data_IF_165711784941
#
_entry.id   IF_165711784941
#
_cell.length_a   1.000
_cell.length_b   1.000
_cell.length_c   1.000
_cell.angle_alpha   90.00
_cell.angle_beta   90.00
_cell.angle_gamma   90.00
#
_symmetry.space_group_name_H-M   'P 1'
#
loop_
_entity.id
_entity.type
_entity.pdbx_description
1 polymer ?
#
# COMPACT_ATOMS: atom_id res chain seq x y z
N UNK A 1 -5.27 -2.15 -11.24
CA UNK A 1 -4.83 -2.08 -13.10
C UNK A 1 -3.56 -1.40 -13.00
N UNK A 2 -2.53 -1.63 -14.23
CA UNK A 2 -1.26 -0.92 -14.28
C UNK A 2 -1.38 -0.11 -15.49
N UNK A 3 -0.84 1.48 -14.64
CA UNK A 3 -0.42 2.47 -15.42
C UNK A 3 -0.18 2.10 -16.60
N UNK A 4 -0.83 1.86 -17.66
CA UNK A 4 -0.29 1.65 -19.37
C UNK A 4 0.50 3.26 -19.28
N UNK A 5 1.35 3.16 -20.52
CA UNK A 5 1.41 4.71 -20.99
C UNK A 5 0.61 5.60 -21.64
N UNK A 6 -0.61 5.48 -22.03
CA UNK A 6 -1.39 5.88 -22.07
C UNK A 6 -2.48 6.43 -21.45
N UNK A 7 -2.47 5.86 -19.98
CA UNK A 7 -2.92 6.67 -18.53
C UNK A 7 -2.38 7.37 -17.83
N UNK A 8 -1.03 7.52 -17.66
CA UNK A 8 -0.28 8.12 -17.35
C UNK A 8 -0.13 9.54 -18.06
N UNK A 9 0.31 9.51 -19.32
CA UNK A 9 0.13 10.76 -20.16
C UNK A 9 -1.83 11.82 -20.00
N UNK A 10 -2.55 11.34 -19.93
CA UNK A 10 -3.70 11.77 -18.89
C UNK A 10 -3.97 12.25 -18.13
N UNK A 11 -3.22 11.45 -16.96
CA UNK A 11 -3.08 12.01 -15.70
C UNK A 11 -2.22 13.44 -15.62
N UNK A 12 -1.04 13.50 -16.75
CA UNK A 12 -0.49 14.64 -16.61
C UNK A 12 -1.34 15.77 -17.20
N UNK A 13 -1.62 15.09 -18.67
CA UNK A 13 -2.86 16.12 -19.44
C UNK A 13 -3.67 16.66 -18.60
N UNK A 14 -4.48 16.31 -17.31
CA UNK A 14 -5.55 16.48 -16.13
C UNK A 14 -4.82 17.39 -15.16
N UNK A 15 -3.69 17.29 -15.35
CA UNK A 15 -2.51 18.47 -14.43
C UNK A 15 -2.03 17.57 -12.78
N UNK A 16 -2.28 16.14 -13.09
CA UNK A 16 -1.73 15.52 -12.40
C UNK A 16 -0.06 15.34 -12.20
N UNK A 17 0.70 15.99 -11.82
CA UNK A 17 2.19 15.60 -11.33
C UNK A 17 2.63 14.90 -10.95
N UNK A 18 1.79 14.07 -9.51
CA UNK A 18 2.26 12.86 -8.90
C UNK A 18 1.31 11.81 -8.75
N UNK A 19 1.60 10.69 -8.71
CA UNK A 19 0.54 9.60 -8.19
C UNK A 19 1.07 8.42 -7.62
N UNK A 20 0.29 7.61 -6.91
CA UNK A 20 1.03 6.39 -6.64
C UNK A 20 0.05 5.00 -7.53
N UNK A 21 0.98 4.27 -7.79
CA UNK A 21 -0.09 3.13 -8.64
C UNK A 21 0.27 2.05 -7.29
N UNK A 22 -1.43 1.21 -6.68
CA UNK A 22 -1.19 0.61 -5.76
C UNK A 22 -1.60 -0.50 -6.13
N UNK A 23 -1.20 -1.30 -6.95
CA UNK A 23 -1.58 -2.16 -7.16
C UNK A 23 -1.24 -3.11 -9.09
N UNK A 24 -0.11 -3.53 -9.13
CA UNK A 24 -0.07 -3.79 -10.50
C UNK A 24 1.13 -4.72 -10.70
N UNK A 25 1.16 -5.86 -11.94
CA UNK A 25 2.09 -6.63 -11.95
C UNK A 25 3.57 -5.78 -11.76
N UNK A 26 4.53 -6.72 -10.63
CA UNK A 26 5.43 -5.93 -10.78
C UNK A 26 6.48 -5.70 -11.67
N UNK A 27 6.84 -6.41 -12.57
CA UNK A 27 7.94 -5.84 -13.61
C UNK A 27 7.62 -4.71 -14.59
N UNK A 28 6.08 -4.91 -15.12
CA UNK A 28 5.33 -3.85 -15.84
C UNK A 28 5.44 -2.71 -15.04
N UNK A 29 4.80 -2.51 -13.95
CA UNK A 29 4.76 -1.16 -13.35
C UNK A 29 5.69 -0.24 -12.64
N UNK A 30 7.13 -1.08 -12.63
CA UNK A 30 8.22 -0.41 -12.71
C UNK A 30 8.82 0.04 -14.24
N UNK A 31 8.77 -0.61 -15.54
CA UNK A 31 9.00 -0.58 -16.35
C UNK A 31 8.44 1.04 -16.98
N UNK A 32 7.25 0.97 -16.90
CA UNK A 32 6.26 1.74 -16.79
C UNK A 32 7.30 3.73 -16.42
N UNK A 33 7.16 3.07 -14.70
CA UNK A 33 7.69 4.35 -14.12
C UNK A 33 9.43 4.71 -14.33
N UNK A 34 10.08 3.96 -14.94
CA UNK A 34 11.25 3.89 -15.15
C UNK A 34 11.11 4.63 -16.74
N UNK A 35 10.31 4.43 -17.84
CA UNK A 35 10.17 4.92 -18.92
C UNK A 35 9.93 6.18 -18.73
N UNK A 36 8.81 6.94 -17.92
CA UNK A 36 8.63 7.89 -17.65
C UNK A 36 9.70 9.01 -16.49
N UNK A 37 10.83 8.53 -15.65
CA UNK A 37 12.04 8.69 -15.25
C UNK A 37 12.68 9.55 -16.32
N UNK A 38 13.03 8.75 -17.38
CA UNK A 38 14.10 8.84 -18.05
C UNK A 38 13.81 9.79 -19.22
N UNK A 39 12.23 10.13 -19.42
CA UNK A 39 11.91 10.94 -20.48
C UNK A 39 11.54 10.13 -21.57
N UNK A 40 11.30 8.97 -22.08
CA UNK A 40 11.39 8.26 -22.96
C UNK A 40 9.65 8.54 -23.18
N UNK A 41 8.98 8.86 -21.71
CA UNK A 41 7.22 8.80 -22.69
C UNK A 41 7.00 10.22 -21.42
N UNK A 42 5.67 10.54 -21.21
CA UNK A 42 5.78 11.79 -20.74
C UNK A 42 4.40 11.45 -19.76
N UNK A 43 4.69 11.63 -18.63
CA UNK A 43 3.99 11.27 -17.16
C UNK A 43 4.14 12.43 -15.39
N UNK A 44 3.23 11.82 -14.84
CA UNK A 44 3.79 12.10 -13.78
C UNK A 44 4.69 11.46 -12.92
N UNK A 45 5.50 11.92 -12.03
CA UNK A 45 6.44 11.25 -10.94
C UNK A 45 5.62 10.26 -10.56
N UNK A 46 5.57 9.14 -10.89
CA UNK A 46 4.82 7.77 -10.55
C UNK A 46 5.81 6.92 -9.20
N UNK A 47 5.09 6.72 -8.09
CA UNK A 47 5.38 5.94 -7.13
C UNK A 47 4.62 4.26 -7.29
N UNK A 48 5.52 3.05 -7.20
CA UNK A 48 4.70 1.85 -7.20
C UNK A 48 5.13 0.94 -6.14
N UNK A 49 4.04 0.40 -5.91
CA UNK A 49 3.71 -0.51 -5.02
C UNK A 49 4.73 -1.68 -5.39
N UNK A 50 3.99 -2.40 -6.88
CA UNK A 50 3.41 -3.74 -7.42
C UNK A 50 2.56 -4.37 -7.01
N UNK A 51 2.79 -5.50 -6.78
CA UNK A 51 1.44 -6.72 -6.33
C UNK A 51 1.26 -5.91 -5.03
N UNK A 52 -0.43 -6.20 -4.82
CA UNK A 52 -0.88 -6.26 -3.65
C UNK A 52 -0.50 -7.45 -2.71
N UNK A 53 -0.05 -7.12 -1.66
CA UNK A 53 -0.22 -8.08 -0.56
C UNK A 53 -1.69 -8.36 0.40
N UNK A 54 -1.81 -9.87 0.47
CA UNK A 54 -3.16 -10.06 1.31
C UNK A 54 -2.89 -11.58 1.16
N UNK A 55 -4.03 -11.66 2.32
CA UNK A 55 -3.74 -13.12 3.01
C UNK A 55 -4.00 -14.52 1.85
N UNK A 56 -5.04 -14.49 0.88
CA UNK A 56 -5.41 -15.20 -0.37
C UNK A 56 -6.00 -14.29 -1.23
N UNK A 57 -5.35 -14.39 -2.64
CA UNK A 57 -4.99 -13.80 -3.70
C UNK A 57 -6.66 -14.59 -4.50
N UNK A 58 -7.70 -13.99 -5.25
CA UNK A 58 -8.37 -14.20 -5.87
C UNK A 58 -7.65 -15.08 -7.09
N UNK A 59 -8.39 -16.45 -7.56
CA UNK A 59 -7.86 -17.22 -8.82
C UNK A 59 -7.36 -16.56 -9.84
N UNK A 60 -6.28 -16.77 -9.84
CA UNK A 60 -6.11 -15.84 -12.04
C UNK A 60 -5.65 -14.42 -11.29
N UNK A 61 -5.14 -13.79 -10.73
CA UNK A 61 -4.96 -12.47 -10.31
C UNK A 61 -3.59 -12.27 -9.37
N UNK A 62 -2.75 -13.54 -9.76
CA UNK A 62 -1.59 -13.61 -9.17
C UNK A 62 -0.65 -12.77 -9.48
N UNK A 63 -0.29 -12.12 -10.62
CA UNK A 63 0.40 -10.88 -11.37
C UNK A 63 0.24 -10.18 -10.24
N UNK A 64 -0.77 -9.67 -10.18
CA UNK A 64 -0.87 -8.21 -9.01
C UNK A 64 -1.38 -8.61 -7.99
N UNK A 65 -1.71 -9.75 -7.33
CA UNK A 65 -1.87 -9.87 -5.53
C UNK A 65 -1.15 -11.14 -5.40
N UNK A 66 -0.62 -10.97 -4.47
CA UNK A 66 0.49 -11.97 -3.85
C UNK A 66 -0.09 -12.72 -2.57
N UNK A 67 -0.59 -13.93 -2.21
CA UNK A 67 -1.23 -14.31 -0.75
C UNK A 67 0.45 -14.26 -0.22
N UNK A 68 -0.31 -14.25 1.15
CA UNK A 68 1.02 -14.83 2.21
C UNK A 68 0.44 -16.05 3.11
N UNK A 69 1.61 -16.55 3.31
CA UNK A 69 1.27 -18.01 3.85
C UNK A 69 2.43 -18.04 5.07
N UNK A 70 2.18 -17.23 6.59
CA UNK A 70 2.97 -17.46 7.72
C UNK A 70 3.96 -16.05 7.29
N UNK A 71 4.59 -15.81 8.91
CA UNK A 71 6.19 -14.53 8.63
C UNK A 71 6.85 -15.14 7.70
N UNK A 72 7.45 -16.18 7.60
CA UNK A 72 8.52 -16.04 7.01
C UNK A 72 8.28 -16.37 5.34
N UNK A 73 7.26 -16.53 5.36
CA UNK A 73 6.72 -15.77 3.70
C UNK A 73 6.64 -14.60 3.76
N UNK A 74 5.49 -14.12 4.55
CA UNK A 74 5.19 -12.42 4.40
C UNK A 74 6.69 -11.97 4.47
N UNK A 75 7.87 -12.01 5.23
CA UNK A 75 9.16 -11.42 4.99
C UNK A 75 9.71 -11.86 3.67
N UNK A 76 9.63 -12.85 3.30
CA UNK A 76 9.99 -12.83 2.16
C UNK A 76 9.98 -12.35 0.47
N UNK A 77 8.82 -12.09 1.03
CA UNK A 77 7.68 -11.33 -0.50
C UNK A 77 8.01 -9.89 -0.30
N UNK A 78 8.08 -9.27 1.04
CA UNK A 78 8.58 -8.13 0.59
C UNK A 78 10.37 -7.47 0.90
N UNK A 79 11.18 -8.69 1.17
CA UNK A 79 12.34 -8.54 0.25
C UNK A 79 12.12 -8.22 -1.17
N UNK A 80 11.84 -9.73 -1.95
CA UNK A 80 11.62 -9.32 -3.03
C UNK A 80 11.37 -8.03 -3.53
N UNK A 81 9.73 -7.58 -3.03
CA UNK A 81 9.27 -6.20 -3.47
C UNK A 81 10.45 -5.09 -3.29
N UNK A 82 11.31 -4.92 -2.31
CA UNK A 82 12.24 -3.91 -1.72
C UNK A 82 13.85 -4.02 -2.77
N UNK A 83 13.50 -5.46 -2.87
CA UNK A 83 15.21 -5.92 -3.96
C UNK A 83 14.41 -5.71 -5.61
N UNK A 84 13.01 -5.18 -5.74
CA UNK A 84 12.65 -5.26 -7.14
C UNK A 84 12.43 -3.55 -7.44
N UNK A 85 12.80 -2.79 -6.57
CA UNK A 85 13.01 -1.50 -6.31
C UNK A 85 11.63 -0.64 -6.04
N UNK A 86 10.49 -1.55 -5.35
CA UNK A 86 9.16 -0.77 -5.63
C UNK A 86 9.72 0.62 -4.46
N UNK A 87 8.27 1.22 -4.53
CA UNK A 87 8.45 2.54 -3.54
C UNK A 87 7.33 2.35 -2.43
N UNK A 88 6.99 1.65 -2.06
CA UNK A 88 5.97 1.50 -1.40
C UNK A 88 5.15 -0.07 -1.15
N UNK A 89 4.63 -0.43 0.30
CA UNK A 89 3.99 -1.90 -0.16
C UNK A 89 2.66 -1.65 0.17
N UNK A 90 1.69 -1.74 -0.84
CA UNK A 90 0.19 -1.96 -0.33
C UNK A 90 -0.35 -3.36 -0.17
N UNK A 91 -1.26 -3.19 1.28
CA UNK A 91 -2.40 -4.65 1.55
C UNK A 91 -3.35 -3.93 1.22
N UNK A 92 -4.31 -5.17 0.84
CA UNK A 92 -5.72 -5.51 1.06
C UNK A 92 -6.32 -6.68 1.78
N UNK A 93 -7.21 -6.08 2.69
CA UNK A 93 -8.10 -7.14 3.65
C UNK A 93 -6.92 -7.53 4.32
N UNK A 94 -6.19 -6.51 5.09
CA UNK A 94 -5.25 -7.22 5.73
C UNK A 94 -6.17 -7.43 7.06
N UNK A 95 -7.20 -7.50 7.67
CA UNK A 95 -7.76 -8.00 8.75
C UNK A 95 -7.99 -9.60 8.52
N UNK A 96 -7.57 -10.21 7.52
CA UNK A 96 -8.07 -11.42 7.55
C UNK A 96 -6.70 -12.41 7.43
N UNK A 97 -5.55 -11.21 7.68
CA UNK A 97 -3.62 -11.88 8.03
C UNK A 97 -3.90 -12.13 9.72
N UNK A 98 -2.86 -12.99 10.12
CA UNK A 98 -3.05 -13.12 11.51
C UNK A 98 -2.29 -11.20 11.46
N UNK A 99 -1.89 -11.72 13.23
CA UNK A 99 -1.18 -10.22 13.51
C UNK A 99 0.13 -10.29 13.02
N UNK A 100 0.90 -11.59 13.62
CA UNK A 100 2.53 -12.31 13.79
C UNK A 100 2.60 -12.09 11.52
N UNK A 101 1.45 -12.44 10.81
CA UNK A 101 1.56 -12.24 9.41
C UNK A 101 2.34 -10.60 9.04
N UNK A 102 1.25 -9.91 9.62
CA UNK A 102 0.91 -8.31 9.43
C UNK A 102 2.31 -7.98 9.63
N UNK A 103 2.57 -7.89 11.05
CA UNK A 103 3.39 -7.68 11.79
C UNK A 103 5.23 -7.93 10.92
N UNK A 104 4.75 -8.96 10.68
CA UNK A 104 6.73 -9.29 9.71
C UNK A 104 6.64 -8.52 8.56
N UNK A 105 5.18 -8.27 7.81
CA UNK A 105 4.92 -7.30 6.50
C UNK A 105 5.90 -6.34 7.16
N UNK A 106 5.04 -5.33 7.94
CA UNK A 106 5.20 -4.13 8.39
C UNK A 106 6.99 -3.87 8.84
N UNK A 107 7.13 -4.57 9.41
CA UNK A 107 8.71 -4.75 10.17
C UNK A 107 9.77 -5.12 9.25
N UNK A 108 9.54 -5.83 8.02
CA UNK A 108 10.17 -6.27 7.07
C UNK A 108 10.32 -5.15 6.15
N UNK A 109 9.26 -4.81 5.98
CA UNK A 109 9.15 -3.17 5.29
C UNK A 109 10.27 -1.68 5.61
N UNK A 110 9.84 -1.18 6.54
CA UNK A 110 10.52 -0.39 7.18
C UNK A 110 12.60 -0.93 7.53
N UNK A 111 12.62 -2.30 7.64
CA UNK A 111 13.88 -2.28 7.63
C UNK A 111 14.68 -2.06 6.27
N UNK A 112 13.46 -2.00 5.16
CA UNK A 112 13.79 -1.64 4.08
C UNK A 112 13.67 0.04 3.53
N UNK A 113 13.20 0.65 4.32
CA UNK A 113 12.90 1.77 4.71
C UNK A 113 11.59 2.33 3.59
N UNK A 114 11.07 1.16 3.59
CA UNK A 114 9.37 1.26 2.54
C UNK A 114 8.24 1.61 3.22
N UNK A 115 7.47 2.46 3.31
CA UNK A 115 6.43 3.00 3.52
C UNK A 115 5.28 1.58 3.74
N UNK A 116 4.42 1.12 4.19
CA UNK A 116 3.18 0.32 4.48
C UNK A 116 1.92 1.02 3.87
N UNK A 117 1.38 0.92 3.07
CA UNK A 117 -0.41 1.13 3.23
C UNK A 117 -1.01 0.61 2.90
N UNK A 118 -2.36 0.41 3.90
CA UNK A 118 -3.43 -0.41 3.44
C UNK A 118 -5.13 0.27 3.17
N UNK A 119 -5.22 -0.71 2.93
CA UNK A 119 -7.08 -0.66 2.26
C UNK A 119 -7.68 -0.10 3.60
N UNK A 120 -8.43 0.40 3.27
CA UNK A 120 -9.61 1.02 5.05
C UNK A 120 -10.92 1.28 4.60
N UNK A 121 -11.93 0.20 4.52
CA UNK A 121 -12.96 -0.21 4.28
C UNK A 121 -14.17 -0.21 5.89
N UNK A 122 -12.76 -0.78 6.38
CA UNK A 122 -14.14 -2.13 7.89
C UNK A 122 -12.80 -1.11 8.42
N UNK A 123 -13.53 -0.90 9.98
CA UNK A 123 -12.73 -0.37 11.49
C UNK A 123 -11.62 -1.72 11.87
N UNK A 124 -12.16 -2.61 11.17
CA UNK A 124 -11.23 -3.74 11.98
C UNK A 124 -9.56 -3.96 10.75
N UNK A 125 -9.75 -3.21 9.48
CA UNK A 125 -8.47 -2.88 8.94
C UNK A 125 -7.48 -2.17 9.59
N UNK A 126 -8.71 -0.98 10.02
CA UNK A 126 -7.19 0.16 10.64
C UNK A 126 -7.08 0.05 12.30
N UNK A 127 -8.30 -1.00 12.93
CA UNK A 127 -7.53 -1.35 14.07
C UNK A 127 -6.11 -2.30 14.34
N UNK A 128 -6.17 -3.54 13.51
CA UNK A 128 -5.36 -3.91 12.87
C UNK A 128 -3.82 -3.30 12.20
N UNK A 129 -4.05 -2.59 11.30
CA UNK A 129 -3.63 -2.05 10.77
C UNK A 129 -2.46 -0.82 11.98
N UNK A 130 -3.16 0.19 12.37
CA UNK A 130 -2.65 0.84 13.66
C UNK A 130 -1.49 0.06 14.44
N UNK A 131 -2.04 -0.90 14.91
CA UNK A 131 -1.30 -2.00 16.10
C UNK A 131 -0.16 -2.36 15.25
N UNK A 132 -0.16 -2.61 14.29
CA UNK A 132 0.72 -3.32 13.89
C UNK A 132 2.15 -2.14 12.92
N UNK A 133 1.42 -1.09 12.96
CA UNK A 133 2.27 0.87 12.59
C UNK A 133 2.08 0.69 11.18
N UNK A 134 0.98 0.61 9.98
CA UNK A 134 0.47 1.03 9.44
C UNK A 134 1.16 2.21 9.12
N UNK A 135 1.80 2.66 8.05
CA UNK A 135 2.18 4.42 7.81
C UNK A 135 0.72 5.17 7.41
N UNK A 136 0.10 4.74 5.93
CA UNK A 136 -0.73 5.06 5.90
C UNK A 136 -2.42 4.33 5.58
N UNK A 137 -3.41 5.10 5.70
CA UNK A 137 -4.90 4.36 4.75
C UNK A 137 -5.27 4.69 3.92
N UNK A 138 -5.45 4.31 2.83
CA UNK A 138 -6.53 4.58 1.71
C UNK A 138 -7.79 4.46 2.09
N UNK A 139 -8.60 5.29 1.12
CA UNK A 139 -10.12 5.77 1.11
C UNK A 139 -10.71 5.78 2.21
N UNK A 140 -10.81 7.07 2.54
CA UNK A 140 -11.35 7.57 3.51
C UNK A 140 -12.83 7.64 3.77
N UNK A 141 -13.49 6.39 3.37
CA UNK A 141 -14.64 6.51 4.06
C UNK A 141 -14.82 4.58 4.55
N UNK A 142 -15.36 4.34 5.47
CA UNK A 142 -16.25 3.36 5.94
C UNK A 142 -17.14 2.87 4.68
N UNK A 143 -17.03 1.87 4.58
CA UNK A 143 -18.48 0.59 3.47
C UNK A 143 -19.72 0.81 4.23
N UNK A 144 -19.65 1.17 5.64
CA UNK A 144 -20.82 0.63 6.34
C UNK A 144 -21.08 1.82 7.81
N UNK A 145 -20.11 2.67 7.67
CA UNK A 145 -21.04 3.40 8.42
C UNK A 145 -20.20 5.32 8.08
N UNK A 146 -21.17 6.13 7.73
CA UNK A 146 -20.22 7.60 7.89
C UNK A 146 -19.45 7.95 9.26
N UNK A 147 -19.15 7.54 9.98
CA UNK A 147 -18.24 8.13 11.03
C UNK A 147 -17.43 6.65 11.35
N UNK A 148 -16.18 6.93 11.79
CA UNK A 148 -15.39 6.10 12.40
C UNK A 148 -15.82 6.21 13.99
N UNK A 149 -15.68 4.54 14.22
CA UNK A 149 -16.20 4.63 15.47
C UNK A 149 -14.77 5.26 16.71
N UNK A 150 -14.90 5.42 17.98
CA UNK A 150 -14.92 6.61 18.83
C UNK A 150 -13.70 5.73 19.31
N UNK A 151 -13.20 4.58 19.50
CA UNK A 151 -12.04 3.72 19.80
C UNK A 151 -11.47 3.64 18.48
N UNK A 152 -11.41 3.87 17.21
CA UNK A 152 -10.79 4.10 15.95
C UNK A 152 -10.15 5.59 15.60
N UNK A 153 -10.81 6.69 16.28
CA UNK A 153 -10.95 7.87 15.97
C UNK A 153 -9.68 7.72 17.50
N UNK A 154 -9.53 7.77 18.63
CA UNK A 154 -8.61 7.73 19.62
C UNK A 154 -7.32 6.87 19.49
N UNK A 155 -7.31 5.95 18.67
CA UNK A 155 -6.01 5.39 18.15
C UNK A 155 -5.35 6.11 17.11
N UNK A 156 -5.89 6.56 16.44
CA UNK A 156 -5.19 7.61 15.08
C UNK A 156 -4.56 8.69 15.85
N UNK A 157 -5.27 9.25 17.25
CA UNK A 157 -5.04 10.45 17.56
C UNK A 157 -3.37 9.74 18.83
N UNK A 158 -3.78 8.83 19.17
CA UNK A 158 -2.30 8.54 20.16
C UNK A 158 -1.52 7.98 19.00
N UNK A 159 -1.32 7.61 17.76
CA UNK A 159 -0.67 7.52 16.61
C UNK A 159 0.15 8.20 16.69
N UNK A 160 -0.60 9.65 16.03
CA UNK A 160 -0.49 10.86 15.48
C UNK A 160 0.38 11.64 16.01
N UNK A 161 0.06 11.54 18.14
CA UNK A 161 0.58 11.79 18.84
C UNK A 161 2.11 11.68 19.01
N UNK A 162 2.26 10.23 19.31
CA UNK A 162 3.37 9.76 19.02
C UNK A 162 4.50 9.86 17.49
N UNK A 163 4.20 10.39 17.02
CA UNK A 163 4.89 10.99 15.70
C UNK A 163 5.11 12.36 15.58
N UNK A 164 4.78 13.13 16.87
CA UNK A 164 4.78 14.62 16.72
C UNK A 164 4.28 15.45 15.62
N UNK A 165 3.12 15.06 15.18
CA UNK A 165 2.58 15.77 13.96
C UNK A 165 1.11 16.61 14.72
N UNK A 166 1.07 16.60 15.88
CA UNK A 166 -0.27 17.36 16.52
C UNK A 166 -1.53 16.71 16.35
N UNK A 167 -2.87 17.13 16.75
CA UNK A 167 -4.23 16.35 16.35
C UNK A 167 -4.47 16.34 15.17
N UNK A 168 -4.74 15.48 14.64
CA UNK A 168 -5.71 15.63 12.96
C UNK A 168 -7.28 15.88 13.15
N UNK A 169 -7.35 16.16 14.28
CA UNK A 169 -9.36 16.27 15.07
C UNK A 169 -9.19 16.84 15.78
#
# INVERSE_FOLDING_TARGET
DVIMPSSAHQLLMAGVTSARDLGGPLEESLEVRDMINSGKIPGPTMYMSGPFVQKKPYPGTELFRWGVNGEKDARNKIRILAKAGVDLIKLIDQDQMTFEELSAIVDEAHKHNLKVVAHAHRPEEIRLGLKVGVDNFEHTGLSSSPKFPDDVIEMINERTAQMNLGPLF
#
